data_IF_359471914566
#
_entry.id   IF_359471914566
#
_cell.length_a   1.000
_cell.length_b   1.000
_cell.length_c   1.000
_cell.angle_alpha   90.00
_cell.angle_beta   90.00
_cell.angle_gamma   90.00
#
_symmetry.space_group_name_H-M   'P 1'
#
loop_
_entity.id
_entity.type
_entity.pdbx_description
1 polymer ?
#
# COMPACT_ATOMS: atom_id res chain seq x y z
N UNK A 1 3.00 23.48 7.75
CA UNK A 1 3.66 24.27 8.09
C UNK A 1 5.03 24.28 8.07
N UNK A 2 6.00 25.41 7.68
CA UNK A 2 6.74 25.45 7.24
C UNK A 2 7.90 26.29 8.99
N UNK A 3 9.40 25.83 8.71
CA UNK A 3 9.63 25.93 9.93
C UNK A 3 11.35 25.97 9.90
N UNK A 4 12.25 26.68 10.30
CA UNK A 4 13.70 26.47 10.67
C UNK A 4 13.75 25.77 11.90
N UNK A 5 14.92 25.13 12.32
CA UNK A 5 15.28 24.34 13.68
C UNK A 5 16.69 24.24 13.65
N UNK A 6 17.23 24.23 14.59
CA UNK A 6 18.31 24.39 14.90
C UNK A 6 18.94 23.06 15.23
N UNK A 7 19.80 22.52 14.80
CA UNK A 7 20.99 21.60 14.51
C UNK A 7 21.09 21.28 16.61
N UNK A 8 20.77 20.03 17.15
CA UNK A 8 21.40 19.99 18.00
C UNK A 8 22.77 19.44 17.90
N UNK A 9 23.51 19.41 18.87
CA UNK A 9 25.37 19.00 19.02
C UNK A 9 25.93 19.67 17.91
N UNK A 10 25.48 20.65 17.20
CA UNK A 10 26.21 21.28 15.80
C UNK A 10 26.73 22.59 16.51
N UNK A 11 27.64 23.24 16.16
CA UNK A 11 28.54 24.87 16.19
C UNK A 11 27.45 25.66 15.50
N UNK A 12 26.94 25.51 14.13
CA UNK A 12 26.30 25.99 13.05
C UNK A 12 25.67 25.10 12.89
N UNK A 13 24.24 25.40 12.28
CA UNK A 13 23.34 24.35 11.33
C UNK A 13 21.85 24.90 11.65
N UNK A 14 21.34 24.84 10.34
CA UNK A 14 19.82 25.21 10.22
C UNK A 14 19.04 24.09 9.41
N UNK A 15 18.42 23.46 10.17
CA UNK A 15 16.76 22.74 9.18
C UNK A 15 15.47 23.71 8.99
N UNK A 16 15.79 23.31 7.42
CA UNK A 16 14.40 23.99 7.14
C UNK A 16 13.40 23.08 6.96
N UNK A 17 12.50 23.10 7.40
CA UNK A 17 11.51 22.07 7.27
C UNK A 17 9.88 22.17 7.20
N UNK A 18 9.60 21.81 5.91
CA UNK A 18 8.22 22.03 5.54
C UNK A 18 7.67 20.58 5.53
N UNK A 19 6.37 20.85 7.10
CA UNK A 19 5.23 19.54 6.92
C UNK A 19 3.94 19.66 7.00
N UNK A 20 3.60 18.41 6.24
CA UNK A 20 2.03 18.96 6.19
C UNK A 20 1.01 17.53 6.82
N UNK A 21 0.12 17.23 7.34
CA UNK A 21 -0.60 15.93 7.72
C UNK A 21 -1.60 15.70 6.22
N UNK A 22 -1.68 14.84 5.91
CA UNK A 22 -2.76 14.45 4.83
C UNK A 22 -3.80 13.44 5.22
N UNK A 23 -4.49 13.70 4.67
CA UNK A 23 -5.90 13.14 4.63
C UNK A 23 -5.89 11.76 3.78
N UNK A 24 -6.62 10.24 3.82
CA UNK A 24 -6.70 9.33 2.88
C UNK A 24 -8.14 9.22 2.30
N UNK A 25 -8.34 10.28 1.07
CA UNK A 25 -9.68 10.00 0.32
C UNK A 25 -9.78 8.89 -0.32
N UNK A 26 -11.04 8.65 -0.47
CA UNK A 26 -11.80 7.13 -0.98
C UNK A 26 -12.39 7.60 -2.46
N UNK A 27 -12.28 8.88 -2.98
CA UNK A 27 -13.10 9.26 -3.98
C UNK A 27 -12.12 9.53 -5.08
N UNK A 28 -12.07 8.63 -6.25
CA UNK A 28 -10.85 8.67 -7.51
C UNK A 28 -10.82 10.18 -8.21
N UNK A 29 -11.81 11.13 -7.73
CA UNK A 29 -11.66 12.27 -8.66
C UNK A 29 -10.88 13.02 -7.95
N UNK A 30 -10.22 12.62 -6.91
CA UNK A 30 -9.09 13.35 -5.97
C UNK A 30 -7.72 12.97 -6.68
N UNK A 31 -7.50 12.20 -7.91
CA UNK A 31 -5.90 11.93 -8.36
C UNK A 31 -6.11 12.83 -9.05
N UNK A 32 -5.10 13.32 -9.36
CA UNK A 32 -4.66 14.76 -10.15
C UNK A 32 -5.06 16.10 -9.74
N UNK A 33 -5.04 16.47 -8.30
CA UNK A 33 -4.69 17.76 -7.51
C UNK A 33 -3.37 18.19 -7.94
N UNK A 34 -2.80 18.04 -9.14
CA UNK A 34 -1.41 19.71 -9.34
C UNK A 34 -1.15 20.51 -8.93
N UNK A 35 -2.05 21.49 -8.43
CA UNK A 35 -2.19 22.49 -7.56
C UNK A 35 -0.76 22.30 -6.76
N UNK A 36 -1.34 21.57 -5.42
CA UNK A 36 -0.43 21.64 -4.05
C UNK A 36 0.61 20.95 -4.49
N UNK A 37 1.17 20.27 -5.28
CA UNK A 37 2.22 19.44 -5.25
C UNK A 37 3.04 20.15 -5.96
N UNK A 38 3.25 21.29 -6.80
CA UNK A 38 3.78 22.37 -7.48
C UNK A 38 4.47 23.16 -6.70
N UNK A 39 3.32 23.90 -5.45
CA UNK A 39 3.54 24.50 -4.47
C UNK A 39 4.60 23.60 -3.09
N UNK A 40 4.57 22.56 -3.41
CA UNK A 40 5.36 22.05 -2.31
C UNK A 40 6.29 21.29 -2.30
N UNK A 41 6.27 20.73 -3.83
CA UNK A 41 7.58 19.88 -3.89
C UNK A 41 9.06 20.68 -4.64
N UNK A 42 8.59 22.14 -5.24
CA UNK A 42 9.35 22.26 -6.87
C UNK A 42 9.47 21.64 -7.47
N UNK A 43 9.80 21.90 -8.79
CA UNK A 43 10.43 20.83 -10.01
C UNK A 43 10.61 19.20 -10.04
N UNK A 44 11.43 19.36 -8.70
CA UNK A 44 12.58 18.52 -8.96
C UNK A 44 12.12 16.70 -8.57
N UNK A 45 11.05 16.60 -7.60
CA UNK A 45 10.97 15.00 -7.39
C UNK A 45 8.90 14.67 -7.14
N UNK A 46 8.29 13.88 -8.13
CA UNK A 46 6.85 13.82 -7.87
C UNK A 46 6.97 13.04 -6.54
N UNK A 47 6.00 13.21 -5.82
CA UNK A 47 5.21 12.26 -4.55
C UNK A 47 4.32 11.18 -5.18
N UNK A 48 4.66 10.19 -4.45
CA UNK A 48 3.57 9.36 -4.39
C UNK A 48 2.12 9.70 -4.39
N UNK A 49 1.06 9.87 -4.95
CA UNK A 49 -0.08 10.18 -5.11
C UNK A 49 -1.14 9.47 -4.21
N UNK A 50 -0.57 8.56 -3.87
CA UNK A 50 -1.70 7.18 -3.36
C UNK A 50 -0.86 6.15 -2.24
N UNK A 51 -1.61 6.27 -1.47
CA UNK A 51 -1.54 4.30 -0.03
C UNK A 51 -2.12 3.33 -0.99
N UNK A 52 -1.77 2.34 -1.29
CA UNK A 52 -2.59 0.78 -1.54
C UNK A 52 -2.12 0.22 0.03
N UNK A 53 -3.32 -0.03 0.47
CA UNK A 53 -2.88 -1.03 1.65
C UNK A 53 -3.79 -2.74 1.21
N UNK A 54 -2.84 -3.54 1.38
CA UNK A 54 -3.56 -4.87 0.95
C UNK A 54 -3.57 -5.74 2.42
N UNK A 55 -4.50 -6.72 2.87
CA UNK A 55 -4.99 -7.68 3.64
C UNK A 55 -4.96 -9.14 3.06
N UNK A 56 -4.09 -9.89 3.06
CA UNK A 56 -4.05 -10.84 2.52
C UNK A 56 -4.49 -11.78 3.95
N UNK A 57 -5.42 -12.51 3.82
CA UNK A 57 -6.29 -12.93 4.74
C UNK A 57 -6.18 -14.88 4.72
N UNK A 58 -6.57 -15.37 3.43
CA UNK A 58 -5.87 -17.08 3.51
C UNK A 58 -6.44 -17.17 2.12
N UNK A 59 -5.21 -18.52 1.64
CA UNK A 59 -5.66 -19.24 0.28
C UNK A 59 -6.07 -20.79 0.95
N UNK A 60 -6.86 -21.20 0.03
CA UNK A 60 -7.42 -22.55 -0.05
C UNK A 60 -6.87 -23.19 -1.33
N UNK A 61 -6.75 -25.15 -1.41
CA UNK A 61 -6.49 -25.41 -2.15
C UNK A 61 -5.13 -25.40 -3.30
N UNK A 62 -4.06 -24.82 -2.15
CA UNK A 62 -2.63 -24.47 -3.36
C UNK A 62 -2.42 -26.01 -3.74
N UNK A 63 -1.87 -26.07 -5.19
CA UNK A 63 -1.46 -27.08 -5.31
C UNK A 63 -0.08 -27.75 -5.05
N UNK A 64 0.40 -28.89 -5.38
CA UNK A 64 1.43 -29.69 -4.97
C UNK A 64 1.68 -30.98 -5.54
N UNK A 65 2.98 -31.07 -6.02
CA UNK A 65 3.26 -32.39 -6.57
C UNK A 65 2.98 -33.66 -6.42
N UNK A 66 2.81 -34.11 -4.54
CA UNK A 66 2.44 -35.47 -4.30
C UNK A 66 2.05 -35.52 -2.74
N UNK A 67 1.59 -36.82 -2.16
CA UNK A 67 1.23 -36.92 -1.03
C UNK A 67 2.42 -36.91 -0.40
N UNK A 68 2.39 -36.50 1.16
CA UNK A 68 3.95 -36.27 1.77
C UNK A 68 4.53 -34.85 1.83
N UNK A 69 4.07 -34.11 0.31
CA UNK A 69 5.24 -33.19 0.00
C UNK A 69 3.84 -32.12 0.10
N UNK A 70 3.57 -31.68 1.11
CA UNK A 70 2.87 -30.79 1.46
C UNK A 70 3.63 -29.29 2.06
N UNK A 71 2.89 -28.26 1.31
CA UNK A 71 4.04 -27.07 0.66
C UNK A 71 4.39 -26.60 2.32
N UNK A 72 4.82 -25.75 2.28
CA UNK A 72 5.22 -24.74 3.42
C UNK A 72 5.12 -23.16 2.57
N UNK A 73 3.70 -22.82 2.39
CA UNK A 73 3.61 -21.66 1.57
C UNK A 73 4.24 -20.16 2.36
N UNK A 74 4.12 -19.31 1.47
CA UNK A 74 4.23 -17.92 1.58
C UNK A 74 3.53 -17.43 0.18
N UNK A 75 3.23 -15.71 0.66
CA UNK A 75 2.91 -15.03 -0.71
C UNK A 75 3.67 -14.17 -0.65
N UNK A 76 4.04 -13.86 -1.52
CA UNK A 76 4.88 -12.36 -2.49
C UNK A 76 3.77 -11.47 -2.46
N UNK A 77 4.02 -10.53 -2.27
CA UNK A 77 2.72 -9.08 -2.80
C UNK A 77 3.97 -7.82 -3.48
N UNK A 78 3.47 -7.81 -4.54
CA UNK A 78 4.49 -6.71 -5.23
C UNK A 78 3.64 -5.99 -6.05
N UNK A 79 3.91 -4.48 -5.57
CA UNK A 79 3.76 -3.26 -6.59
C UNK A 79 5.38 -2.49 -7.47
N UNK A 80 5.48 -2.85 -8.25
CA UNK A 80 6.23 -2.76 -9.24
C UNK A 80 7.30 -2.96 -9.13
N UNK A 81 8.37 -2.12 -8.44
CA UNK A 81 10.15 -2.99 -7.96
C UNK A 81 9.70 -3.17 -6.50
N UNK A 82 8.29 -2.86 -5.66
CA UNK A 82 8.72 -3.10 -4.12
C UNK A 82 8.00 -4.32 -4.23
N UNK A 83 8.55 -5.34 -3.48
CA UNK A 83 8.01 -6.63 -2.89
C UNK A 83 7.75 -6.80 -1.57
N UNK A 84 7.11 -7.16 -1.08
CA UNK A 84 6.90 -7.58 0.28
C UNK A 84 6.04 -9.32 0.62
N UNK A 85 6.63 -10.07 1.70
CA UNK A 85 6.05 -11.35 1.74
C UNK A 85 5.97 -11.52 3.59
N UNK A 86 4.31 -12.59 3.30
CA UNK A 86 4.20 -12.76 4.55
C UNK A 86 4.95 -14.11 5.37
N UNK A 87 4.73 -14.07 6.70
CA UNK A 87 5.67 -15.39 7.18
C UNK A 87 4.95 -16.59 6.52
N UNK A 88 6.18 -17.58 6.88
CA UNK A 88 6.10 -18.89 5.88
C UNK A 88 4.92 -19.81 6.60
N UNK A 89 3.48 -20.61 6.29
CA UNK A 89 2.40 -21.29 7.02
C UNK A 89 3.28 -23.21 6.42
N UNK A 90 3.97 -23.72 7.64
CA UNK A 90 4.35 -24.91 7.44
C UNK A 90 3.61 -26.27 6.80
N UNK A 91 3.62 -26.86 6.11
CA UNK A 91 2.86 -27.83 5.88
C UNK A 91 1.45 -27.55 5.90
N UNK A 92 0.80 -26.88 4.94
CA UNK A 92 -0.14 -26.61 4.21
C UNK A 92 -0.12 -26.31 3.18
N UNK A 93 -1.99 -26.75 2.35
CA UNK A 93 -2.66 -26.23 1.64
C UNK A 93 -3.84 -25.05 1.54
N UNK A 94 -3.74 -25.15 2.50
CA UNK A 94 -5.19 -24.04 3.23
C UNK A 94 -4.39 -23.25 4.21
N UNK A 95 -3.22 -21.93 3.75
CA UNK A 95 -2.71 -21.31 5.10
C UNK A 95 -3.57 -20.07 5.52
N UNK A 96 -3.66 -19.85 6.62
CA UNK A 96 -4.07 -18.50 7.03
C UNK A 96 -2.54 -17.53 7.35
N UNK A 97 -2.72 -16.25 6.83
CA UNK A 97 -1.82 -15.31 6.73
C UNK A 97 -2.12 -14.53 7.37
N UNK A 98 -3.24 -13.69 7.79
CA UNK A 98 -3.59 -12.67 8.14
C UNK A 98 -2.68 -11.33 8.11
N UNK A 99 -1.72 -11.12 7.00
CA UNK A 99 -0.77 -10.43 6.78
C UNK A 99 -1.63 -9.02 6.41
N UNK A 100 -0.47 -7.97 7.32
CA UNK A 100 -1.00 -6.04 5.90
C UNK A 100 0.04 -5.50 5.29
N UNK A 101 0.31 -5.43 4.23
CA UNK A 101 1.09 -4.92 3.53
C UNK A 101 0.45 -3.06 3.24
N UNK A 102 1.53 -2.19 3.23
CA UNK A 102 1.47 -0.93 2.71
C UNK A 102 2.07 -0.28 1.55
N UNK A 103 1.68 -0.11 0.38
CA UNK A 103 2.80 0.32 -0.69
C UNK A 103 2.14 1.89 -1.21
N UNK A 104 3.14 2.51 -1.21
CA UNK A 104 3.16 3.80 -2.07
C UNK A 104 2.60 3.78 -3.55
N UNK A 105 1.87 4.61 -4.09
CA UNK A 105 1.24 4.22 -5.67
C UNK A 105 2.28 5.37 -5.95
N UNK A 106 2.89 4.92 -7.19
CA UNK A 106 3.51 6.48 -7.74
C UNK A 106 2.15 6.70 -9.44
N UNK A 107 1.72 5.73 -9.68
CA UNK A 107 0.59 5.74 -11.02
C UNK A 107 -0.34 4.45 -10.66
N UNK A 108 -1.11 5.12 -10.32
CA UNK A 108 -2.85 4.22 -10.11
C UNK A 108 -2.66 3.30 -11.36
N UNK A 109 -3.18 4.38 -12.10
CA UNK A 109 -3.31 3.48 -13.53
C UNK A 109 -2.40 3.00 -14.40
N UNK A 110 -1.39 2.65 -13.98
CA UNK A 110 -0.39 2.02 -14.97
C UNK A 110 0.22 0.89 -14.19
N UNK A 111 0.03 0.78 -13.08
CA UNK A 111 0.26 -0.37 -11.76
C UNK A 111 -0.38 -1.49 -11.74
N UNK A 112 -0.19 -2.92 -10.97
CA UNK A 112 -0.76 -3.79 -11.34
C UNK A 112 -0.17 -4.22 -9.57
N UNK A 113 -0.98 -4.62 -8.67
CA UNK A 113 -0.76 -5.44 -7.45
C UNK A 113 -0.91 -6.62 -7.63
N UNK A 114 0.70 -7.28 -8.13
CA UNK A 114 0.86 -8.85 -8.29
C UNK A 114 1.16 -9.74 -7.34
N UNK A 115 0.92 -10.65 -6.72
CA UNK A 115 0.35 -11.90 -5.76
C UNK A 115 0.66 -13.10 -6.34
N UNK A 116 1.77 -13.16 -5.50
CA UNK A 116 2.30 -15.03 -5.52
C UNK A 116 2.19 -16.12 -4.57
N UNK A 117 2.03 -16.93 -4.47
CA UNK A 117 2.73 -18.50 -3.51
C UNK A 117 3.62 -19.00 -4.09
N UNK A 118 4.21 -19.02 -3.46
CA UNK A 118 5.38 -19.80 -3.13
C UNK A 118 5.78 -20.94 -2.06
N UNK A 119 6.47 -22.09 -2.42
CA UNK A 119 6.66 -22.97 -1.53
C UNK A 119 8.24 -22.73 -0.89
N UNK A 120 8.07 -22.59 0.37
CA UNK A 120 9.09 -22.27 0.71
C UNK A 120 10.17 -23.38 0.84
N UNK A 121 10.48 -24.68 0.98
CA UNK A 121 10.55 -26.07 0.58
C UNK A 121 11.44 -26.12 -1.14
N UNK A 122 10.49 -26.07 -1.85
CA UNK A 122 10.67 -26.23 -3.45
C UNK A 122 11.16 -24.82 -3.46
N UNK A 123 10.84 -23.63 -3.36
CA UNK A 123 11.33 -22.08 -3.99
C UNK A 123 10.78 -22.24 -5.38
N UNK A 124 9.41 -22.78 -5.50
CA UNK A 124 8.58 -22.94 -6.32
C UNK A 124 7.63 -22.09 -6.58
N UNK A 125 7.30 -21.56 -7.35
CA UNK A 125 6.15 -21.01 -7.59
C UNK A 125 4.78 -22.09 -7.76
N UNK A 126 3.82 -21.64 -6.79
CA UNK A 126 2.40 -22.58 -6.94
C UNK A 126 1.16 -21.83 -6.92
N UNK A 127 0.96 -20.54 -7.86
CA UNK A 127 -0.15 -19.77 -7.62
C UNK A 127 0.12 -18.04 -7.88
N UNK A 128 -0.24 -17.34 -8.87
CA UNK A 128 0.15 -16.16 -9.18
C UNK A 128 -1.52 -15.66 -9.82
N UNK A 129 -1.66 -13.93 -9.21
CA UNK A 129 -2.66 -13.48 -9.27
C UNK A 129 -2.13 -11.69 -9.71
N UNK A 130 -2.62 -11.06 -10.55
CA UNK A 130 -2.46 -9.93 -11.02
C UNK A 130 -4.08 -9.03 -11.07
N UNK A 131 -3.89 -7.84 -9.98
CA UNK A 131 -5.11 -7.04 -10.06
C UNK A 131 -4.49 -5.43 -10.46
N UNK A 132 -4.98 -5.45 -11.73
CA UNK A 132 -4.80 -3.76 -11.85
C UNK A 132 -5.40 -3.17 -11.09
N UNK A 133 -4.45 -2.17 -10.83
CA UNK A 133 -5.36 -0.84 -9.86
C UNK A 133 -6.27 -0.07 -10.36
N UNK A 134 -6.31 0.18 -11.13
CA UNK A 134 -7.59 0.67 -11.85
C UNK A 134 -8.93 -0.01 -12.17
N UNK A 135 -8.90 -1.29 -11.65
CA UNK A 135 -9.82 -2.29 -10.80
C UNK A 135 -10.25 -1.57 -9.61
N UNK A 136 -9.28 -1.64 -8.36
CA UNK A 136 -9.70 -1.14 -7.36
C UNK A 136 -10.24 0.66 -7.41
N UNK A 137 -9.62 1.12 -8.41
CA UNK A 137 -10.66 2.33 -8.10
C UNK A 137 -11.48 2.73 -8.73
N UNK A 138 -11.89 1.35 -9.17
CA UNK A 138 -13.60 1.71 -9.80
C UNK A 138 -14.41 1.25 -8.74
N UNK A 139 -13.89 0.55 -8.00
CA UNK A 139 -15.05 0.00 -6.76
C UNK A 139 -15.25 1.16 -5.86
N UNK A 140 -16.80 0.97 -5.28
CA UNK A 140 -16.98 1.77 -3.84
C UNK A 140 -16.12 2.21 -3.14
N UNK A 141 -15.71 3.33 -2.62
CA UNK A 141 -14.61 3.64 -1.57
C UNK A 141 -13.22 3.06 -2.27
N UNK A 142 -13.03 2.81 -3.49
CA UNK A 142 -12.14 2.52 -4.08
C UNK A 142 -11.23 1.47 -3.08
N UNK A 143 -12.46 0.07 -2.80
CA UNK A 143 -12.19 -0.96 -2.08
C UNK A 143 -12.80 -2.07 -2.50
N UNK A 144 -12.24 -3.22 -2.41
CA UNK A 144 -12.70 -4.44 -1.57
C UNK A 144 -12.11 -5.50 -0.99
N UNK A 145 -13.48 -5.49 -0.28
CA UNK A 145 -13.13 -5.81 0.67
C UNK A 145 -13.35 -6.97 1.15
N UNK A 146 -12.36 -8.24 2.21
CA UNK A 146 -12.84 -9.56 2.38
C UNK A 146 -13.51 -10.43 0.52
N UNK A 147 -12.27 -10.04 -0.64
CA UNK A 147 -12.84 -10.53 -1.66
C UNK A 147 -12.50 -11.72 -2.37
N UNK A 148 -13.06 -12.98 -2.22
CA UNK A 148 -12.57 -13.65 -2.86
C UNK A 148 -11.76 -13.70 -4.54
N UNK A 149 -10.35 -14.02 -4.79
CA UNK A 149 -9.87 -14.22 -6.16
C UNK A 149 -9.56 -15.56 -6.24
N UNK A 150 -8.99 -16.03 -7.25
CA UNK A 150 -7.96 -17.15 -7.67
C UNK A 150 -6.54 -17.18 -7.90
N UNK A 151 -5.42 -17.43 -6.53
CA UNK A 151 -4.86 -17.75 -7.56
C UNK A 151 -4.21 -18.94 -9.07
N UNK A 152 -3.77 -18.55 -10.24
CA UNK A 152 -3.69 -19.47 -11.42
C UNK A 152 -2.48 -20.13 -11.18
N UNK A 153 -1.97 -21.50 -11.50
CA UNK A 153 -0.59 -22.32 -11.41
C UNK A 153 -1.12 -23.36 -12.55
N UNK A 154 -0.81 -22.99 -13.97
CA UNK A 154 -1.17 -23.74 -15.48
C UNK A 154 -2.71 -24.50 -15.10
N UNK A 155 -2.88 -25.61 -14.61
CA UNK A 155 -4.51 -26.29 -14.68
C UNK A 155 -5.04 -25.79 -13.51
N UNK A 156 -4.19 -25.62 -12.63
CA UNK A 156 -4.92 -25.36 -10.97
C UNK A 156 -5.02 -24.13 -10.74
N UNK A 157 -6.39 -23.88 -10.03
CA UNK A 157 -6.74 -22.26 -9.46
C UNK A 157 -6.98 -22.79 -7.75
N UNK A 158 -6.59 -21.70 -7.33
CA UNK A 158 -6.46 -21.51 -5.43
C UNK A 158 -7.24 -20.90 -5.32
N UNK A 159 -8.55 -20.48 -4.37
CA UNK A 159 -8.90 -19.24 -3.94
C UNK A 159 -8.01 -18.84 -3.21
N UNK A 160 -8.14 -17.35 -2.92
CA UNK A 160 -7.50 -16.56 -2.29
C UNK A 160 -8.74 -15.66 -0.96
N UNK A 161 -8.61 -15.44 -0.34
CA UNK A 161 -9.03 -14.09 0.15
C UNK A 161 -8.45 -13.13 0.40
N UNK A 162 -8.77 -11.85 -0.05
CA UNK A 162 -7.96 -10.33 0.06
C UNK A 162 -8.80 -9.69 0.33
N UNK A 163 -8.34 -7.99 0.84
CA UNK A 163 -8.37 -7.18 0.88
C UNK A 163 -7.77 -5.98 -0.12
N UNK A 164 -8.15 -5.25 -0.73
CA UNK A 164 -7.13 -4.47 -1.65
C UNK A 164 -7.88 -3.01 -1.50
N UNK A 165 -7.48 -2.09 -0.70
CA UNK A 165 -7.56 -0.49 -0.59
C UNK A 165 -6.84 0.89 -0.99
N UNK A 166 -6.80 1.20 -1.75
CA UNK A 166 -6.48 2.31 -2.54
C UNK A 166 -7.13 3.70 -1.86
N UNK A 167 -5.82 4.58 -1.43
CA UNK A 167 -6.44 5.83 -0.76
C UNK A 167 -5.32 6.95 -1.42
N UNK A 168 -6.36 7.78 -1.68
CA UNK A 168 -5.52 9.21 -2.46
C UNK A 168 -4.77 10.06 -1.12
N UNK A 169 -3.75 10.61 -1.17
CA UNK A 169 -3.51 11.68 -0.46
C UNK A 169 -4.03 12.73 -0.56
N UNK A 170 -5.22 13.33 0.35
CA UNK A 170 -5.31 14.87 0.10
C UNK A 170 -4.95 15.83 1.04
N UNK A 171 -4.17 16.81 1.00
CA UNK A 171 -4.48 17.62 1.88
C UNK A 171 -6.09 17.75 2.81
N UNK A 172 -5.81 18.01 4.29
CA UNK A 172 -6.86 18.31 4.95
C UNK A 172 -7.73 19.20 4.55
N UNK A 173 -8.87 18.72 4.17
CA UNK A 173 -9.36 19.77 3.54
C UNK A 173 -9.75 21.33 3.98
N UNK A 174 -9.11 22.14 3.60
CA UNK A 174 -9.06 23.59 3.97
C UNK A 174 -9.58 23.73 5.50
N UNK A 175 -8.68 24.08 5.79
CA UNK A 175 -8.23 25.23 7.20
C UNK A 175 -8.39 26.87 6.62
N UNK A 176 -10.22 26.72 6.18
CA UNK A 176 -10.44 27.89 5.46
C UNK A 176 -11.82 27.82 6.19
N UNK A 177 -12.04 27.16 7.41
CA UNK A 177 -14.05 27.82 8.18
C UNK A 177 -12.96 27.56 9.75
N UNK A 178 -13.00 28.42 10.65
CA UNK A 178 -12.17 28.72 11.85
C UNK A 178 -13.89 27.92 12.55
N UNK A 179 -12.66 26.88 13.10
CA UNK A 179 -13.06 26.07 14.00
C UNK A 179 -12.44 24.87 14.55
N UNK A 180 -12.04 25.05 15.71
CA UNK A 180 -11.22 24.38 16.60
C UNK A 180 -10.43 22.55 16.10
N UNK A 181 -9.57 22.97 16.36
CA UNK A 181 -8.12 21.60 16.37
C UNK A 181 -8.52 20.53 16.88
N UNK A 182 -9.86 20.16 17.92
CA UNK A 182 -10.26 19.34 18.94
C UNK A 182 -11.02 18.24 18.20
N UNK A 183 -11.85 18.35 17.13
CA UNK A 183 -13.06 17.32 17.31
C UNK A 183 -13.07 16.57 15.72
N UNK A 184 -11.82 16.92 15.03
CA UNK A 184 -11.68 15.91 13.99
C UNK A 184 -10.56 14.70 13.53
N UNK A 185 -10.88 14.34 15.00
CA UNK A 185 -10.16 12.76 15.47
C UNK A 185 -10.91 11.70 15.54
N UNK A 186 -11.58 11.50 14.20
CA UNK A 186 -11.98 10.46 13.92
C UNK A 186 -11.20 9.13 12.66
N UNK A 187 -10.66 8.58 13.44
CA UNK A 187 -10.21 7.19 13.27
C UNK A 187 -9.54 7.50 11.79
N UNK A 188 -8.66 8.47 11.65
CA UNK A 188 -8.29 8.79 10.13
C UNK A 188 -7.08 8.58 10.55
N UNK A 189 -5.83 7.33 9.59
CA UNK A 189 -5.00 7.59 9.21
C UNK A 189 -4.24 8.78 9.01
N UNK A 190 -3.44 9.92 9.67
CA UNK A 190 -2.01 10.28 9.24
C UNK A 190 -0.87 9.92 8.83
N UNK A 191 -0.90 10.30 7.65
CA UNK A 191 0.26 10.73 7.27
C UNK A 191 1.06 11.79 7.20
N UNK A 192 2.35 11.75 8.03
CA UNK A 192 3.55 13.21 7.80
C UNK A 192 3.87 12.59 6.71
N UNK A 193 3.89 13.98 5.69
CA UNK A 193 4.85 14.24 4.43
C UNK A 193 5.63 14.86 4.88
N UNK A 194 7.21 15.30 4.48
CA UNK A 194 8.38 16.31 4.90
C UNK A 194 9.29 16.28 3.91
N UNK A 195 9.89 17.57 3.70
CA UNK A 195 10.86 18.30 3.02
C UNK A 195 12.26 18.32 3.92
N UNK A 196 13.35 18.01 3.88
CA UNK A 196 14.80 18.40 4.13
C UNK A 196 15.60 19.14 3.80
N UNK A 197 16.09 20.33 3.94
CA UNK A 197 16.92 21.11 3.11
C UNK A 197 17.98 21.39 4.06
N UNK A 198 19.48 21.51 3.79
CA UNK A 198 20.43 21.65 4.19
C UNK A 198 21.01 22.91 3.88
N UNK A 199 21.12 24.07 4.71
CA UNK A 199 21.78 24.89 4.35
C UNK A 199 23.02 25.65 5.27
#
# INVERSE_FOLDING_TARGET
>A
MERWHHLEGCKHGELRLKVCWMDLSTEAKDLGRDEWEQEWLGADKPMHPALLMVFIDSVANLPYPKSNLEPSPFVEVSLGRITQRTPVKPKTVNPLFQSKFNFFVKQPEGQELKIRAVDEGTKREIGELSIPLAAVMREPLMEMSQQSFYLTHGVHSSPIVLTARLRFFTPPRKVLENRDLSSTYGNGWLVLVGRVKFD
#
